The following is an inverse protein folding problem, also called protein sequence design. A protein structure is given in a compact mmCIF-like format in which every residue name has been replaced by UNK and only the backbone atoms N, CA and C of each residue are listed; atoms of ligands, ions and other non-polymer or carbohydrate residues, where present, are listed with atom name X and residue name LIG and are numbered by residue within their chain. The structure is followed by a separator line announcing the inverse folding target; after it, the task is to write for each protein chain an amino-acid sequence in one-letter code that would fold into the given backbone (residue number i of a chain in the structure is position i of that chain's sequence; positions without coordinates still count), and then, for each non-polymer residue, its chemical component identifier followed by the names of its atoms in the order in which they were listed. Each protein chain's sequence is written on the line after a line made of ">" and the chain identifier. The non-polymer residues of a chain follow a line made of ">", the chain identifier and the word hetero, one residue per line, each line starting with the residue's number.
data_IF_094835462122
#
_entry.id   IF_094835462122
#
_cell.length_a   1.000
_cell.length_b   1.000
_cell.length_c   1.000
_cell.angle_alpha   90.00
_cell.angle_beta   90.00
_cell.angle_gamma   90.00
#
_symmetry.space_group_name_H-M   'P 1'
#
loop_
_entity.id
_entity.type
_entity.pdbx_description
1 polymer ?
#
# COMPACT_ATOMS: atom_id res chain seq x y z
N UNK A 1 -24.49 16.59 -16.21
CA UNK A 1 -25.72 16.06 -15.69
C UNK A 1 -26.43 15.04 -16.70
N UNK A 2 -26.80 13.73 -16.85
CA UNK A 2 -27.42 12.85 -17.46
C UNK A 2 -28.72 12.82 -17.28
N UNK A 3 -29.44 12.70 -17.74
CA UNK A 3 -31.64 12.05 -16.79
C UNK A 3 -31.79 11.38 -18.09
N UNK A 4 -32.29 10.59 -18.06
CA UNK A 4 -33.23 9.36 -19.02
C UNK A 4 -34.68 9.17 -18.06
N UNK A 5 -35.54 9.43 -19.20
CA UNK A 5 -36.82 9.74 -18.59
C UNK A 5 -37.26 7.56 -18.56
N UNK A 6 -37.90 7.47 -17.60
CA UNK A 6 -38.53 5.98 -17.44
C UNK A 6 -40.27 6.02 -17.32
N UNK A 7 -41.33 4.97 -17.71
CA UNK A 7 -42.37 4.88 -17.40
C UNK A 7 -43.05 5.61 -16.50
N UNK A 8 -42.48 5.87 -14.96
CA UNK A 8 -42.63 5.86 -13.67
C UNK A 8 -41.96 7.05 -13.23
N UNK A 9 -40.95 7.88 -13.72
CA UNK A 9 -39.90 8.48 -13.51
C UNK A 9 -38.57 8.97 -14.14
N UNK A 10 -37.49 9.75 -13.04
CA UNK A 10 -36.64 10.31 -13.63
C UNK A 10 -35.34 9.66 -13.23
N UNK A 11 -34.30 9.15 -13.77
CA UNK A 11 -32.95 8.75 -14.10
C UNK A 11 -32.06 9.49 -14.23
N UNK A 12 -31.72 10.08 -12.92
CA UNK A 12 -30.42 11.15 -12.85
C UNK A 12 -29.40 10.52 -12.68
N UNK A 13 -27.89 11.23 -13.39
CA UNK A 13 -26.86 10.21 -13.59
C UNK A 13 -25.82 11.69 -13.31
N UNK A 14 -25.40 11.98 -12.28
CA UNK A 14 -24.68 13.17 -12.02
C UNK A 14 -23.26 12.85 -11.49
N UNK A 15 -22.12 13.71 -11.47
CA UNK A 15 -21.05 13.77 -11.54
C UNK A 15 -20.65 14.09 -10.05
N UNK A 16 -19.64 13.72 -9.02
CA UNK A 16 -19.45 14.38 -7.64
C UNK A 16 -20.03 15.98 -7.08
N UNK A 17 -19.46 16.75 -8.19
CA UNK A 17 -20.17 18.18 -7.55
C UNK A 17 -20.86 18.42 -8.21
N UNK A 18 -21.38 17.64 -9.01
CA UNK A 18 -22.99 18.20 -9.98
C UNK A 18 -23.81 17.55 -8.67
N UNK A 19 -23.65 16.66 -7.69
CA UNK A 19 -23.94 15.91 -6.60
C UNK A 19 -23.89 16.61 -5.46
N UNK A 20 -22.83 17.34 -4.95
CA UNK A 20 -22.78 18.39 -3.93
C UNK A 20 -23.50 19.29 -4.22
N UNK A 21 -23.59 20.26 -5.38
CA UNK A 21 -24.11 21.07 -5.18
C UNK A 21 -25.42 21.09 -5.79
N UNK A 22 -26.42 20.62 -6.17
CA UNK A 22 -27.74 19.91 -5.67
C UNK A 22 -28.47 19.54 -4.10
N UNK A 23 -27.23 18.82 -3.58
CA UNK A 23 -27.52 18.79 -2.29
C UNK A 23 -27.85 19.84 -1.44
N UNK A 24 -26.39 20.69 -1.49
CA UNK A 24 -26.49 22.56 -1.38
C UNK A 24 -27.77 22.97 -1.55
N UNK A 25 -28.37 23.04 -2.40
CA UNK A 25 -29.35 23.81 -3.21
C UNK A 25 -30.49 23.01 -2.60
N UNK A 26 -30.74 21.35 -2.21
CA UNK A 26 -31.71 20.98 -1.77
C UNK A 26 -31.78 21.60 -0.40
N UNK A 27 -31.11 21.68 0.52
CA UNK A 27 -30.67 21.91 2.25
C UNK A 27 -31.00 23.49 2.21
N UNK A 28 -30.30 24.47 0.91
CA UNK A 28 -31.13 26.08 1.36
C UNK A 28 -32.78 25.72 1.15
N UNK A 29 -33.55 25.51 -0.17
CA UNK A 29 -34.52 24.84 -0.40
C UNK A 29 -35.46 24.60 1.35
N UNK A 30 -35.13 23.70 1.48
CA UNK A 30 -35.71 23.30 3.21
C UNK A 30 -35.63 24.22 3.87
N UNK A 31 -34.58 24.95 3.99
CA UNK A 31 -34.55 26.12 5.49
C UNK A 31 -35.31 27.57 4.64
N UNK A 32 -35.86 27.75 3.53
CA UNK A 32 -36.44 28.16 3.11
C UNK A 32 -38.10 28.36 3.52
N UNK A 33 -38.00 26.88 3.46
CA UNK A 33 -39.54 26.43 3.26
C UNK A 33 -40.58 27.39 4.21
N UNK A 34 -39.90 27.46 5.68
CA UNK A 34 -40.92 27.84 6.84
C UNK A 34 -41.21 29.20 6.29
N UNK A 35 -40.54 30.03 5.47
CA UNK A 35 -40.73 31.70 5.16
C UNK A 35 -41.79 31.61 3.46
N UNK A 36 -41.83 30.43 3.14
CA UNK A 36 -42.95 30.48 2.34
C UNK A 36 -44.18 29.77 2.21
N UNK A 37 -44.41 29.57 3.58
CA UNK A 37 -45.80 28.82 3.78
C UNK A 37 -47.23 29.67 3.80
N UNK A 38 -46.57 30.90 3.38
CA UNK A 38 -48.29 31.73 3.00
C UNK A 38 -48.86 31.13 1.57
N UNK A 39 -48.10 30.82 1.08
CA UNK A 39 -48.29 29.86 -0.40
C UNK A 39 -48.73 28.93 -0.61
N UNK A 40 -50.31 28.49 -0.06
CA UNK A 40 -51.37 27.29 0.11
C UNK A 40 -51.39 26.49 -0.58
N UNK A 41 -50.76 25.49 -1.44
CA UNK A 41 -51.26 24.50 -2.29
C UNK A 41 -50.13 22.95 -2.01
N UNK A 42 -48.94 23.29 -1.52
CA UNK A 42 -48.08 21.91 -1.71
C UNK A 42 -46.96 21.85 -0.53
N UNK A 43 -47.33 22.67 0.71
CA UNK A 43 -45.45 22.83 1.44
C UNK A 43 -45.92 21.75 2.09
N UNK A 44 -47.01 21.26 2.60
CA UNK A 44 -46.30 20.24 3.39
C UNK A 44 -46.11 19.07 3.26
N UNK A 45 -46.48 18.73 1.69
CA UNK A 45 -46.04 16.96 1.18
C UNK A 45 -44.27 17.41 0.73
N UNK A 46 -44.30 18.24 0.15
CA UNK A 46 -43.03 19.13 0.10
C UNK A 46 -41.96 18.47 1.06
N UNK A 47 -42.15 19.10 2.19
CA UNK A 47 -41.47 19.39 3.82
C UNK A 47 -41.07 17.64 4.07
N UNK A 48 -42.45 16.89 3.76
CA UNK A 48 -42.01 15.59 4.08
C UNK A 48 -41.27 14.65 3.02
N UNK A 49 -41.31 14.64 1.76
CA UNK A 49 -40.62 14.44 0.68
C UNK A 49 -38.88 14.73 0.53
N UNK A 50 -38.69 16.08 1.02
CA UNK A 50 -37.55 16.59 1.18
C UNK A 50 -36.53 15.82 1.69
N UNK A 51 -36.49 15.41 3.48
CA UNK A 51 -35.90 14.96 4.32
C UNK A 51 -35.47 13.83 3.31
N UNK A 52 -36.54 12.49 2.84
CA UNK A 52 -35.85 11.55 2.19
C UNK A 52 -35.09 12.03 0.95
N UNK A 53 -35.19 12.99 -0.02
CA UNK A 53 -34.45 13.37 -1.06
C UNK A 53 -33.34 13.77 -0.55
N UNK A 54 -32.71 14.75 0.41
CA UNK A 54 -31.77 15.37 0.90
C UNK A 54 -30.96 13.86 1.55
N UNK A 55 -31.76 13.13 2.01
CA UNK A 55 -31.17 11.56 2.74
C UNK A 55 -30.47 10.85 1.94
N UNK A 56 -31.26 10.87 0.29
CA UNK A 56 -30.81 10.12 -0.59
C UNK A 56 -29.53 10.79 -1.00
N UNK A 57 -29.72 11.89 -1.10
CA UNK A 57 -28.30 12.60 -2.14
C UNK A 57 -27.20 12.46 -0.99
N UNK A 58 -27.04 12.57 0.25
CA UNK A 58 -26.50 12.59 1.39
C UNK A 58 -25.43 11.01 0.86
N UNK A 59 -26.23 9.72 1.23
CA UNK A 59 -25.86 8.45 0.59
C UNK A 59 -25.38 8.29 -0.22
N UNK A 60 -25.90 9.07 -1.76
CA UNK A 60 -25.43 8.73 -3.11
C UNK A 60 -24.06 9.26 -2.59
N UNK A 61 -23.96 10.78 -2.20
CA UNK A 61 -22.78 11.52 -1.96
C UNK A 61 -21.55 10.09 -1.42
N UNK A 62 -21.52 10.04 -0.31
CA UNK A 62 -20.72 9.28 0.37
C UNK A 62 -20.70 7.80 -0.29
N UNK A 63 -21.36 7.08 -0.42
CA UNK A 63 -21.26 6.26 -1.96
C UNK A 63 -20.34 7.11 -3.05
N UNK A 64 -20.26 7.68 -3.79
CA UNK A 64 -19.78 8.17 -4.40
C UNK A 64 -17.43 8.34 -4.11
N UNK A 65 -18.04 8.92 -3.20
CA UNK A 65 -16.85 9.02 -2.41
C UNK A 65 -16.05 8.17 -2.01
N UNK A 66 -16.40 6.93 -1.23
CA UNK A 66 -16.16 5.92 -1.09
C UNK A 66 -15.51 5.02 -2.46
N UNK A 67 -16.70 5.06 -3.44
CA UNK A 67 -15.96 4.38 -4.62
C UNK A 67 -14.91 5.05 -5.41
N UNK A 68 -14.47 6.39 -5.27
CA UNK A 68 -13.19 7.04 -5.39
C UNK A 68 -12.02 6.69 -4.88
N UNK A 69 -12.09 6.64 -3.49
CA UNK A 69 -11.69 6.36 -2.45
C UNK A 69 -11.12 4.86 -2.75
N UNK A 70 -11.92 3.61 -2.85
CA UNK A 70 -11.69 2.81 -3.06
C UNK A 70 -10.70 2.63 -4.50
N UNK A 71 -11.35 2.63 -5.98
CA UNK A 71 -10.51 2.88 -6.98
C UNK A 71 -8.84 3.77 -6.80
N UNK A 72 -8.97 4.59 -5.82
CA UNK A 72 -7.44 5.53 -5.71
C UNK A 72 -6.43 4.34 -4.94
N UNK A 73 -7.07 3.83 -4.43
CA UNK A 73 -6.60 3.20 -3.24
C UNK A 73 -5.80 1.92 -3.39
N UNK A 74 -6.74 0.87 -4.83
CA UNK A 74 -6.33 0.18 -5.98
C UNK A 74 -5.55 0.96 -6.25
N UNK A 75 -5.29 2.02 -7.89
CA UNK A 75 -4.90 2.62 -8.15
C UNK A 75 -3.14 2.18 -7.80
N UNK A 76 -3.06 3.09 -6.30
CA UNK A 76 -1.89 3.16 -5.56
C UNK A 76 -1.58 2.29 -4.95
N UNK A 77 -2.31 0.85 -4.68
CA UNK A 77 -1.68 0.25 -4.14
C UNK A 77 -0.27 -0.41 -4.52
N UNK A 78 -0.07 -0.94 -6.60
CA UNK A 78 0.92 -1.50 -6.60
C UNK A 78 2.43 -0.49 -6.68
N UNK A 79 2.03 0.78 -6.52
CA UNK A 79 3.03 1.93 -6.33
C UNK A 79 3.79 1.50 -4.67
N UNK A 80 2.63 1.86 -3.98
CA UNK A 80 3.14 1.40 -2.86
C UNK A 80 3.93 0.29 -2.37
N UNK A 81 3.52 -1.11 -2.88
CA UNK A 81 4.44 -2.00 -2.95
C UNK A 81 5.11 -1.79 -3.41
N UNK A 82 5.57 -1.10 -4.58
CA UNK A 82 7.31 -1.02 -5.02
C UNK A 82 7.83 -0.39 -4.36
N UNK A 83 7.41 0.91 -3.76
CA UNK A 83 8.09 1.66 -2.88
C UNK A 83 8.55 1.33 -1.50
N UNK A 84 7.49 0.41 -0.92
CA UNK A 84 8.12 -0.60 0.09
C UNK A 84 9.05 -0.98 0.24
N UNK A 85 9.54 -2.26 -1.54
CA UNK A 85 10.39 -3.10 -1.87
C UNK A 85 11.46 -2.29 -2.26
N UNK A 86 11.38 -1.38 -2.98
CA UNK A 86 12.66 -0.35 -3.18
C UNK A 86 13.42 0.30 -1.86
N UNK A 87 12.61 0.87 -0.46
CA UNK A 87 13.13 0.95 0.36
C UNK A 87 13.76 -0.08 1.10
N UNK A 88 13.38 -0.91 0.70
CA UNK A 88 14.02 -2.72 1.87
C UNK A 88 15.27 -2.52 0.79
N UNK A 89 15.37 -2.66 -0.48
CA UNK A 89 16.39 -2.89 -1.48
C UNK A 89 17.77 -2.15 -1.03
N UNK A 90 19.04 -2.14 -1.50
CA UNK A 90 20.13 -2.07 -0.92
C UNK A 90 21.16 -2.88 -2.60
N UNK A 91 21.83 -2.02 -3.16
CA UNK A 91 22.34 -2.62 -4.27
C UNK A 91 24.02 -1.71 -4.07
N UNK A 92 24.93 -2.57 -4.64
CA UNK A 92 26.07 -2.06 -4.49
C UNK A 92 27.55 -2.93 -5.21
N UNK A 93 28.16 -2.05 -6.26
CA UNK A 93 29.98 -3.05 -6.39
C UNK A 93 30.49 -3.02 -5.55
N UNK A 94 30.90 -3.73 -4.83
CA UNK A 94 32.25 -3.60 -4.28
C UNK A 94 33.16 -4.48 -3.98
N UNK A 95 34.52 -4.24 -4.68
CA UNK A 95 35.94 -4.82 -4.91
C UNK A 95 35.14 -6.02 -6.31
N UNK A 96 34.83 -5.71 -7.12
CA UNK A 96 34.78 -6.08 -8.08
C UNK A 96 33.54 -7.21 -8.10
N UNK A 97 32.75 -7.93 -7.16
CA UNK A 97 31.39 -7.99 -6.40
C UNK A 97 30.01 -7.48 -6.63
N UNK A 98 29.18 -8.35 -7.07
CA UNK A 98 27.78 -7.51 -6.66
C UNK A 98 27.04 -7.77 -5.63
N UNK A 99 27.11 -6.76 -4.62
CA UNK A 99 25.95 -7.26 -3.74
C UNK A 99 24.76 -6.41 -3.57
N UNK A 100 23.88 -7.36 -3.25
CA UNK A 100 22.24 -6.97 -3.14
C UNK A 100 22.13 -7.17 -1.44
N UNK A 101 21.55 -6.29 -0.72
CA UNK A 101 20.77 -6.23 0.55
C UNK A 101 19.05 -6.08 0.55
N UNK A 102 18.56 -6.77 1.53
CA UNK A 102 17.20 -6.82 1.42
C UNK A 102 16.73 -6.62 3.24
N UNK A 103 16.43 -4.98 3.75
CA UNK A 103 16.20 -4.69 5.03
C UNK A 103 15.06 -5.84 5.44
N UNK A 104 15.11 -6.68 6.89
CA UNK A 104 13.75 -7.31 7.32
C UNK A 104 14.35 -7.71 8.74
N UNK A 105 12.98 -8.35 8.53
CA UNK A 105 13.18 -9.61 10.07
C UNK A 105 13.62 -10.73 9.58
N UNK A 106 14.80 -11.47 10.35
CA UNK A 106 15.31 -12.55 9.70
C UNK A 106 15.53 -13.40 10.90
N UNK A 107 15.53 -15.13 10.66
CA UNK A 107 15.56 -16.11 11.22
C UNK A 107 16.48 -16.97 10.94
N UNK A 108 17.20 -16.96 11.55
CA UNK A 108 18.55 -18.45 11.29
C UNK A 108 17.93 -20.13 11.40
N UNK A 109 17.60 -20.48 10.42
CA UNK A 109 17.26 -22.08 10.34
C UNK A 109 18.29 -23.12 10.14
N UNK A 110 19.48 -22.44 10.15
CA UNK A 110 20.50 -23.30 10.76
C UNK A 110 20.16 -24.71 11.89
N UNK A 111 20.87 -25.78 12.14
CA UNK A 111 20.75 -26.68 13.15
C UNK A 111 22.03 -26.96 13.30
N UNK A 112 22.89 -26.83 12.28
CA UNK A 112 24.97 -26.20 12.58
C UNK A 112 25.36 -24.70 13.04
N UNK A 113 25.94 -25.00 14.40
CA UNK A 113 26.41 -23.54 14.62
C UNK A 113 27.65 -22.29 13.82
N UNK A 114 27.76 -23.68 13.07
CA UNK A 114 28.82 -23.08 11.98
C UNK A 114 28.73 -22.87 10.73
N UNK A 115 27.10 -22.57 10.70
CA UNK A 115 26.62 -22.36 9.38
C UNK A 115 25.05 -21.89 9.63
N UNK A 116 24.78 -20.49 8.87
CA UNK A 116 23.65 -19.24 9.16
C UNK A 116 23.00 -19.60 7.91
N UNK A 117 21.92 -20.05 8.30
CA UNK A 117 20.38 -20.16 6.63
C UNK A 117 19.50 -19.55 7.55
N UNK A 118 19.78 -18.00 7.07
CA UNK A 118 18.69 -16.88 7.35
C UNK A 118 17.49 -16.53 6.52
N UNK A 119 16.59 -17.15 6.92
CA UNK A 119 14.83 -16.84 6.19
C UNK A 119 14.21 -15.20 5.99
N UNK A 120 14.01 -14.82 5.47
CA UNK A 120 12.83 -13.36 5.76
C UNK A 120 11.70 -13.69 6.44
N UNK A 121 11.13 -13.33 7.71
CA UNK A 121 10.11 -13.39 8.49
C UNK A 121 8.75 -12.70 7.94
N UNK A 122 9.30 -11.76 6.59
CA UNK A 122 8.19 -11.90 6.51
C UNK A 122 7.13 -12.32 5.32
N UNK A 123 8.12 -13.73 4.78
CA UNK A 123 7.90 -14.64 4.32
C UNK A 123 6.43 -15.74 5.20
N UNK A 124 5.20 -16.19 4.40
CA UNK A 124 4.17 -16.62 5.53
C UNK A 124 4.59 -18.54 5.35
N UNK A 125 5.13 -18.70 6.53
CA UNK A 125 5.34 -20.21 6.77
C UNK A 125 6.93 -20.28 7.20
N UNK A 126 7.79 -18.48 7.29
CA UNK A 126 8.93 -18.71 8.11
C UNK A 126 8.82 -18.66 9.54
N UNK A 127 8.80 -20.36 10.56
CA UNK A 127 8.96 -20.42 11.51
C UNK A 127 10.45 -20.15 12.35
N UNK A 128 10.92 -19.45 12.89
CA UNK A 128 11.95 -19.45 13.45
C UNK A 128 12.07 -21.01 14.53
N UNK A 129 13.46 -21.39 14.38
CA UNK A 129 13.67 -22.41 15.78
C UNK A 129 13.65 -21.71 17.21
N UNK A 130 12.82 -22.48 18.00
CA UNK A 130 12.76 -22.38 19.31
C UNK A 130 14.37 -21.13 19.72
N UNK A 131 15.51 -22.28 19.11
CA UNK A 131 16.82 -21.66 19.82
C UNK A 131 17.61 -20.72 18.57
N UNK A 132 16.98 -20.64 17.68
CA UNK A 132 17.75 -20.01 16.59
C UNK A 132 17.81 -18.27 16.65
N UNK A 133 18.83 -17.92 16.06
CA UNK A 133 18.94 -16.54 16.36
C UNK A 133 18.26 -15.64 15.51
N UNK A 134 17.32 -14.61 15.94
CA UNK A 134 16.27 -13.87 15.28
C UNK A 134 17.27 -12.68 15.44
N UNK A 135 16.72 -11.74 14.12
CA UNK A 135 17.79 -10.56 14.01
C UNK A 135 16.40 -9.31 13.05
N UNK A 136 16.34 -8.74 13.97
CA UNK A 136 15.07 -7.70 13.46
C UNK A 136 15.67 -6.33 13.04
N UNK A 137 14.97 -6.12 11.75
CA UNK A 137 15.40 -4.77 11.12
C UNK A 137 16.96 -4.41 11.15
N UNK A 138 17.10 -5.62 10.02
CA UNK A 138 18.30 -5.54 9.54
C UNK A 138 18.89 -6.17 8.29
N UNK A 139 19.85 -5.48 7.45
CA UNK A 139 20.28 -6.10 6.20
C UNK A 139 20.46 -7.60 5.98
N UNK A 140 19.85 -8.97 5.07
CA UNK A 140 20.32 -9.57 4.67
C UNK A 140 21.10 -9.46 3.27
N UNK A 141 22.22 -9.46 3.29
CA UNK A 141 22.86 -9.14 2.25
C UNK A 141 23.25 -10.84 1.48
N UNK A 142 23.62 -10.59 -0.31
CA UNK A 142 23.52 -11.65 -0.86
C UNK A 142 24.92 -11.39 -1.76
N UNK A 143 25.56 -11.81 -1.91
CA UNK A 143 27.02 -11.33 -2.87
C UNK A 143 27.44 -12.30 -3.95
N UNK A 144 27.48 -12.17 -4.90
CA UNK A 144 27.90 -12.98 -6.23
C UNK A 144 29.57 -12.24 -6.95
N UNK A 145 30.03 -12.85 -7.74
CA UNK A 145 30.76 -12.65 -8.52
C UNK A 145 30.56 -13.06 -9.92
N UNK A 146 30.72 -12.12 -10.70
CA UNK A 146 30.32 -12.10 -12.13
C UNK A 146 29.21 -12.19 -12.75
N UNK A 147 28.68 -12.26 -13.74
CA UNK A 147 27.37 -12.34 -13.99
C UNK A 147 26.50 -13.16 -14.45
N UNK A 148 25.27 -13.64 -14.08
CA UNK A 148 24.36 -14.60 -14.36
C UNK A 148 24.97 -15.66 -15.80
N UNK A 149 25.49 -15.02 -16.79
CA UNK A 149 25.36 -15.21 -18.06
C UNK A 149 26.56 -15.81 -18.38
N UNK A 150 28.13 -15.63 -17.48
CA UNK A 150 29.49 -15.80 -17.03
C UNK A 150 28.98 -17.02 -16.58
N UNK A 151 30.16 -17.92 -17.38
CA UNK A 151 30.74 -19.18 -16.17
C UNK A 151 31.20 -19.25 -15.31
N UNK A 152 31.70 -17.96 -14.92
CA UNK A 152 32.54 -17.79 -13.87
C UNK A 152 31.44 -17.41 -12.20
N UNK A 153 30.42 -17.23 -12.70
CA UNK A 153 29.41 -16.96 -11.91
C UNK A 153 29.28 -17.73 -10.58
N UNK A 154 29.46 -17.17 -8.98
CA UNK A 154 29.44 -18.04 -7.99
C UNK A 154 28.85 -17.10 -6.77
N UNK A 155 28.01 -17.85 -6.57
CA UNK A 155 27.55 -16.97 -5.47
C UNK A 155 28.04 -17.47 -3.86
N UNK A 156 28.06 -16.41 -2.59
CA UNK A 156 28.56 -16.58 -1.55
C UNK A 156 27.45 -16.63 -0.66
N UNK A 157 27.35 -17.74 0.14
CA UNK A 157 26.75 -17.87 1.52
C UNK A 157 26.99 -16.26 2.03
N UNK A 158 26.11 -15.73 2.17
CA UNK A 158 26.00 -13.95 2.52
C UNK A 158 25.12 -14.19 4.33
N UNK A 159 25.67 -12.79 4.92
CA UNK A 159 24.80 -12.94 6.08
C UNK A 159 23.85 -11.84 6.48
N UNK A 160 24.00 -11.87 7.91
CA UNK A 160 23.03 -10.55 8.13
C UNK A 160 23.74 -9.36 9.24
N UNK A 161 23.48 -8.11 8.82
CA UNK A 161 24.38 -7.01 9.28
C UNK A 161 23.41 -6.95 10.96
N UNK A 162 24.49 -6.35 11.97
CA UNK A 162 23.56 -6.31 13.02
C UNK A 162 22.77 -5.31 13.08
N UNK A 163 22.97 -4.63 12.67
CA UNK A 163 21.99 -2.99 12.94
C UNK A 163 21.52 -2.47 11.27
N UNK A 164 20.52 -1.86 10.85
CA UNK A 164 19.92 -1.04 10.32
C UNK A 164 20.67 0.19 9.43
N UNK A 165 22.28 0.23 9.69
CA UNK A 165 23.10 0.57 8.96
C UNK A 165 23.73 -0.21 7.86
N UNK A 166 23.70 0.97 6.82
CA UNK A 166 24.00 1.01 5.56
C UNK A 166 25.58 0.94 5.19
N UNK A 167 26.32 0.81 6.13
CA UNK A 167 27.74 1.04 6.10
C UNK A 167 28.26 -0.43 6.75
N UNK A 168 27.31 -0.73 7.48
CA UNK A 168 27.80 -2.56 8.01
C UNK A 168 27.86 -3.00 6.96
N UNK A 169 26.78 -2.79 5.59
CA UNK A 169 26.76 -3.78 4.50
C UNK A 169 27.84 -3.71 3.82
N UNK A 170 28.96 -3.14 3.99
CA UNK A 170 30.03 -2.70 2.52
C UNK A 170 31.05 -3.69 3.66
N UNK A 171 31.19 -3.48 4.83
CA UNK A 171 32.24 -3.97 6.34
C UNK A 171 31.59 -5.84 5.95
N UNK A 172 30.50 -5.72 6.00
CA UNK A 172 30.10 -6.99 6.25
C UNK A 172 30.42 -7.96 4.83
N UNK A 173 30.18 -7.39 3.98
CA UNK A 173 30.61 -7.80 2.49
C UNK A 173 32.27 -8.10 1.89
N UNK A 174 33.00 -7.37 2.21
CA UNK A 174 34.61 -7.51 2.23
C UNK A 174 34.75 -8.39 3.15
N UNK A 175 33.99 -8.57 4.41
CA UNK A 175 34.85 -9.79 5.30
C UNK A 175 34.26 -11.20 4.78
N UNK A 176 32.94 -10.81 3.92
CA UNK A 176 32.64 -12.09 3.50
C UNK A 176 33.53 -12.71 2.47
N UNK A 177 33.77 -11.60 1.29
CA UNK A 177 34.47 -11.82 -0.02
C UNK A 177 35.94 -12.68 0.40
N UNK A 178 36.60 -11.59 1.35
CA UNK A 178 37.87 -12.48 2.00
C UNK A 178 37.91 -13.72 2.48
N UNK A 179 36.93 -14.26 2.84
CA UNK A 179 36.97 -15.82 3.59
C UNK A 179 36.86 -16.87 2.32
N UNK A 180 36.32 -16.02 1.44
CA UNK A 180 36.23 -17.54 -0.45
C UNK A 180 37.08 -16.80 -0.93
N UNK A 181 38.09 -16.02 -1.04
CA UNK A 181 39.48 -15.86 -1.91
C UNK A 181 40.46 -16.54 -1.47
N UNK A 182 40.18 -17.40 -0.12
CA UNK A 182 41.23 -18.32 0.14
C UNK A 182 40.68 -19.81 -0.74
#
# INVERSE_FOLDING_TARGET
>A
MKTHPMASGLRVTLTKTELQALLKLARLAVDQLPAARHCDILAQRQVDVAADVIKGLELGLTSVQWKQAEAKARREAPKRVAERRAAREHHALIDGYTVWGTLGDWADLSDDPDQRRWADMFLPGTEPREQGEIRRNVWRIFISKGSAASDDFTIFPGDCTETNDRLEIEQLARRIIAKYQE
#
